data_IF_291012653407
#
_entry.id   IF_291012653407
#
_cell.length_a   1.000
_cell.length_b   1.000
_cell.length_c   1.000
_cell.angle_alpha   90.00
_cell.angle_beta   90.00
_cell.angle_gamma   90.00
#
_symmetry.space_group_name_H-M   'P 1'
#
loop_
_entity.id
_entity.type
_entity.pdbx_description
1 polymer ?
#
# COMPACT_ATOMS: atom_id res chain seq x y z
N UNK A 1 -19.81 -0.34 -1.49
CA UNK A 1 -18.86 0.40 -1.26
C UNK A 1 -18.63 1.09 -2.11
N UNK A 2 -17.69 2.33 -2.05
CA UNK A 2 -17.26 3.29 -2.96
C UNK A 2 -15.74 2.70 -3.72
N UNK A 3 -14.92 2.33 -3.09
CA UNK A 3 -14.07 1.51 -3.72
C UNK A 3 -13.61 0.26 -4.49
N UNK A 4 -13.45 0.65 -5.80
CA UNK A 4 -13.01 -1.04 -6.42
C UNK A 4 -11.83 -1.66 -5.98
N UNK A 5 -11.53 -1.94 -4.17
CA UNK A 5 -10.34 -2.73 -4.05
C UNK A 5 -9.87 -3.73 -4.74
N UNK A 6 -10.96 -4.75 -4.99
CA UNK A 6 -10.58 -5.78 -5.93
C UNK A 6 -9.81 -5.94 -7.20
N UNK A 7 -10.48 -4.87 -7.61
CA UNK A 7 -9.79 -4.53 -9.41
C UNK A 7 -8.52 -3.97 -8.78
N UNK A 8 -8.08 -3.09 -8.08
CA UNK A 8 -7.22 -2.06 -8.05
C UNK A 8 -5.82 -2.53 -6.70
N UNK A 9 -4.75 -1.99 -7.52
CA UNK A 9 -3.56 -2.19 -6.53
C UNK A 9 -3.37 -1.66 -5.57
N UNK A 10 -3.70 -2.20 -4.52
CA UNK A 10 -3.71 -1.36 -2.86
C UNK A 10 -1.93 -0.56 -2.47
N UNK A 11 -1.83 0.46 -2.56
CA UNK A 11 -0.61 1.47 -2.10
C UNK A 11 -1.12 1.52 -0.61
N UNK A 12 0.31 1.77 0.75
CA UNK A 12 -0.13 1.72 1.55
C UNK A 12 1.33 2.96 1.94
N UNK A 13 0.71 4.40 2.85
CA UNK A 13 2.20 5.41 2.91
C UNK A 13 2.10 5.26 4.34
N UNK A 14 3.51 5.65 5.10
CA UNK A 14 3.20 6.01 6.26
C UNK A 14 4.01 4.61 7.46
N UNK A 15 4.74 5.59 8.46
CA UNK A 15 5.77 4.58 9.68
C UNK A 15 4.59 3.38 9.74
N UNK A 16 3.25 3.32 10.35
CA UNK A 16 2.34 2.41 10.94
C UNK A 16 2.56 1.30 9.62
N UNK A 17 2.00 1.61 8.71
CA UNK A 17 2.23 0.87 7.46
C UNK A 17 2.88 -0.03 7.21
N UNK A 18 4.39 1.06 7.21
CA UNK A 18 5.91 0.24 6.95
C UNK A 18 6.04 -0.99 8.44
N UNK A 19 5.77 -0.74 9.58
CA UNK A 19 6.16 -1.54 10.40
C UNK A 19 5.21 -2.58 10.47
N UNK A 20 3.88 -2.44 10.18
CA UNK A 20 3.13 -3.90 9.97
C UNK A 20 3.05 -4.24 8.74
N UNK A 21 3.85 -3.78 7.61
CA UNK A 21 3.63 -4.25 6.20
C UNK A 21 3.75 -5.61 6.12
N UNK A 22 4.63 -6.61 7.32
CA UNK A 22 3.94 -8.48 7.09
C UNK A 22 2.65 -8.42 7.75
N UNK A 23 1.82 -7.63 8.13
CA UNK A 23 0.40 -8.05 8.77
C UNK A 23 -0.34 -7.67 7.41
N UNK A 24 -0.10 -6.77 7.20
CA UNK A 24 -0.62 -5.99 5.99
C UNK A 24 -0.78 -7.39 4.55
N UNK A 25 0.52 -7.71 4.33
CA UNK A 25 0.74 -8.48 3.45
C UNK A 25 -0.33 -9.61 3.22
N UNK A 26 0.35 -10.40 4.67
CA UNK A 26 -0.50 -11.27 5.18
C UNK A 26 -2.20 -11.60 4.80
N UNK A 27 -2.62 -10.08 5.61
CA UNK A 27 -4.39 -10.09 5.27
C UNK A 27 -4.68 -10.23 3.64
N UNK A 28 -4.03 -9.34 2.99
CA UNK A 28 -4.08 -8.88 1.44
C UNK A 28 -3.72 -9.90 1.16
N UNK A 29 -3.50 -11.28 1.35
CA UNK A 29 -3.15 -12.42 0.80
C UNK A 29 -4.32 -13.49 0.98
N UNK A 30 -4.70 -13.20 2.33
CA UNK A 30 -5.94 -13.85 2.68
C UNK A 30 -7.15 -13.53 1.68
N UNK A 31 -7.53 -11.84 1.43
CA UNK A 31 -8.47 -10.96 1.21
C UNK A 31 -8.09 -10.87 -0.50
N UNK A 32 -7.49 -11.59 -1.19
CA UNK A 32 -7.18 -11.64 -2.33
C UNK A 32 -6.74 -10.17 -3.22
N UNK A 33 -6.34 -9.40 -2.50
CA UNK A 33 -6.28 -8.31 -2.14
C UNK A 33 -4.48 -7.67 -2.96
N UNK A 34 -4.51 -7.22 -4.30
CA UNK A 34 -3.21 -7.02 -4.79
C UNK A 34 -2.58 -5.68 -4.04
N UNK A 35 -1.72 -5.68 -3.31
CA UNK A 35 -0.92 -5.34 -2.45
C UNK A 35 0.17 -4.32 -3.59
N UNK A 36 0.44 -2.91 -3.54
CA UNK A 36 1.51 -2.89 -4.82
C UNK A 36 2.93 -2.22 -3.88
N UNK A 37 2.89 -0.82 -3.51
CA UNK A 37 3.66 -0.27 -2.61
C UNK A 37 2.93 0.11 -1.09
N UNK A 38 4.40 -0.60 -0.59
CA UNK A 38 4.30 0.24 0.85
C UNK A 38 5.36 1.32 1.55
N UNK A 39 5.35 2.36 1.70
CA UNK A 39 6.24 3.43 1.96
C UNK A 39 5.79 4.02 2.91
N UNK A 40 7.68 4.51 3.41
CA UNK A 40 7.61 4.80 5.62
C UNK A 40 7.01 6.60 5.12
N UNK A 41 7.58 7.08 3.97
CA UNK A 41 7.35 8.04 3.97
C UNK A 41 6.58 8.93 2.22
N UNK A 42 5.68 9.68 2.15
CA UNK A 42 5.08 10.20 0.90
C UNK A 42 5.95 10.48 0.21
N UNK A 43 6.96 11.57 0.54
CA UNK A 43 8.09 12.00 0.23
C UNK A 43 8.81 11.53 -0.74
N UNK A 44 9.70 10.26 -0.67
CA UNK A 44 9.66 8.84 -1.54
C UNK A 44 9.17 9.39 -2.71
N UNK A 45 8.08 8.56 -2.65
CA UNK A 45 6.69 8.90 -3.96
C UNK A 45 7.02 10.24 -4.28
N UNK A 46 6.54 11.01 -4.08
CA UNK A 46 6.37 12.89 -4.35
C UNK A 46 8.05 13.32 -5.44
N UNK A 47 9.24 12.95 -4.74
CA UNK A 47 10.37 12.75 -5.83
C UNK A 47 10.43 12.27 -6.56
N UNK A 48 9.79 10.93 -7.00
CA UNK A 48 9.90 9.85 -8.03
C UNK A 48 9.03 10.53 -9.13
N UNK A 49 7.71 10.93 -8.74
CA UNK A 49 6.82 11.61 -9.89
C UNK A 49 7.10 12.94 -10.60
N UNK A 50 7.91 13.98 -9.59
CA UNK A 50 8.26 14.78 -9.96
C UNK A 50 10.10 15.14 -11.03
N UNK A 51 10.16 13.59 -10.85
CA UNK A 51 11.92 13.70 -11.61
C UNK A 51 11.72 13.40 -12.80
#
# INVERSE_FOLDING_TARGET
MQYNYQKNKVNFVGSIAWYFSGVLRKVAEEKKIKIGKIEQSPMEGLIKFYS
#
